data_IF_358988553270
#
_entry.id   IF_358988553270
#
_cell.length_a   1.000
_cell.length_b   1.000
_cell.length_c   1.000
_cell.angle_alpha   90.00
_cell.angle_beta   90.00
_cell.angle_gamma   90.00
#
_symmetry.space_group_name_H-M   'P 1'
#
loop_
_entity.id
_entity.type
_entity.pdbx_description
1 polymer ?
#
# COMPACT_ATOMS: atom_id res chain seq x y z
N UNK A 1 -15.36 16.62 11.82
CA UNK A 1 -13.91 16.76 11.41
C UNK A 1 -13.95 15.17 10.76
N UNK A 2 -13.48 14.98 9.65
CA UNK A 2 -12.97 14.19 8.76
C UNK A 2 -11.71 14.01 8.90
N UNK A 3 -11.13 12.67 8.86
CA UNK A 3 -9.90 12.21 8.28
C UNK A 3 -9.32 12.82 7.23
N UNK A 4 -8.38 13.75 7.23
CA UNK A 4 -7.80 13.82 6.14
C UNK A 4 -7.04 12.70 5.35
N UNK A 5 -8.04 12.01 4.30
CA UNK A 5 -6.81 11.38 3.93
C UNK A 5 -5.53 11.44 3.33
N UNK A 6 -4.29 10.16 3.77
CA UNK A 6 -3.30 10.49 3.23
C UNK A 6 -3.34 10.38 1.86
N UNK A 7 -2.96 11.01 1.04
CA UNK A 7 -2.09 10.93 -0.55
C UNK A 7 -0.98 10.34 -0.23
N UNK A 8 -1.19 8.95 -1.13
CA UNK A 8 0.44 8.39 -1.20
C UNK A 8 1.57 9.49 -2.02
N UNK A 9 1.74 11.03 -1.35
CA UNK A 9 2.73 11.64 -1.73
C UNK A 9 4.27 11.18 -1.16
N UNK A 10 4.59 9.87 -1.42
CA UNK A 10 5.78 9.42 -0.96
C UNK A 10 6.03 8.37 -2.11
N UNK A 11 5.91 8.43 -3.25
CA UNK A 11 5.96 7.76 -4.52
C UNK A 11 7.31 8.40 -5.37
N UNK A 12 8.50 8.44 -4.50
CA UNK A 12 9.95 8.63 -4.82
C UNK A 12 10.14 7.62 -5.94
N UNK A 13 10.69 7.89 -7.21
CA UNK A 13 10.92 7.44 -8.45
C UNK A 13 12.04 6.17 -7.77
N UNK A 14 11.62 4.84 -7.76
CA UNK A 14 12.75 4.03 -7.30
C UNK A 14 13.65 3.77 -8.72
N UNK A 15 14.41 3.02 -9.00
CA UNK A 15 15.31 3.04 -9.96
C UNK A 15 14.49 2.40 -11.31
N UNK A 16 15.02 3.04 -12.29
CA UNK A 16 14.20 2.88 -13.54
C UNK A 16 14.10 1.21 -13.99
N UNK A 17 13.31 0.97 -13.67
CA UNK A 17 13.20 -0.47 -14.55
C UNK A 17 14.17 -1.06 -15.43
N UNK A 18 14.74 -1.58 -15.59
CA UNK A 18 15.43 -2.46 -16.95
C UNK A 18 14.52 -3.67 -17.39
N UNK A 19 13.53 -3.02 -18.48
CA UNK A 19 13.18 -3.78 -18.97
C UNK A 19 14.03 -4.98 -19.67
N UNK A 20 14.76 -6.33 -19.58
CA UNK A 20 15.52 -6.87 -20.37
C UNK A 20 15.22 -7.93 -19.66
N UNK A 21 14.19 -8.96 -19.88
CA UNK A 21 13.37 -10.23 -20.06
C UNK A 21 12.76 -10.51 -21.61
N UNK A 22 12.75 -11.67 -22.24
CA UNK A 22 11.92 -11.39 -23.11
C UNK A 22 10.48 -11.73 -23.59
N UNK A 23 9.39 -11.29 -22.91
CA UNK A 23 8.38 -11.65 -22.99
C UNK A 23 7.93 -11.72 -24.59
N UNK A 24 7.73 -13.08 -24.80
CA UNK A 24 6.59 -13.57 -26.47
C UNK A 24 5.99 -12.36 -26.99
N UNK A 25 6.44 -11.44 -27.73
CA UNK A 25 5.83 -10.42 -28.66
C UNK A 25 4.14 -9.63 -28.24
N UNK A 26 3.92 -9.14 -27.42
CA UNK A 26 2.78 -8.61 -27.00
C UNK A 26 2.50 -7.36 -28.31
N UNK A 27 1.64 -8.61 -29.80
CA UNK A 27 0.84 -7.71 -30.28
C UNK A 27 0.14 -7.14 -29.54
N UNK A 28 -0.54 -5.94 -29.81
CA UNK A 28 -0.61 -4.93 -29.44
C UNK A 28 -2.59 -5.29 -29.05
N UNK A 29 -2.64 -5.26 -27.74
CA UNK A 29 -4.00 -6.51 -27.63
C UNK A 29 -5.39 -5.44 -28.21
N UNK A 30 -6.29 -5.97 -29.04
CA UNK A 30 -7.15 -4.68 -29.60
C UNK A 30 -8.26 -5.52 -28.27
N UNK A 31 -8.07 -5.50 -26.89
CA UNK A 31 -8.92 -5.87 -25.89
C UNK A 31 -9.96 -4.50 -25.86
N UNK A 32 -10.79 -4.88 -25.83
CA UNK A 32 -12.43 -4.09 -25.29
C UNK A 32 -12.29 -3.68 -23.58
N UNK A 33 -11.94 -5.40 -22.72
CA UNK A 33 -11.53 -5.17 -21.73
C UNK A 33 -10.30 -5.53 -20.75
N UNK A 34 -10.33 -5.31 -19.94
CA UNK A 34 -9.20 -6.03 -19.09
C UNK A 34 -9.60 -6.06 -17.29
N UNK A 35 -8.37 -7.00 -16.71
CA UNK A 35 -8.54 -7.61 -15.28
C UNK A 35 -8.22 -6.63 -14.67
N UNK A 36 -8.73 -5.97 -13.73
CA UNK A 36 -7.68 -5.16 -13.09
C UNK A 36 -7.97 -5.82 -11.51
N UNK A 37 -6.29 -6.39 -11.11
CA UNK A 37 -6.29 -6.96 -9.47
C UNK A 37 -6.52 -6.04 -8.37
N UNK A 38 -6.79 -6.19 -7.21
CA UNK A 38 -6.81 -5.49 -6.37
C UNK A 38 -5.52 -5.98 -5.00
N UNK A 39 -6.81 -7.41 -4.72
CA UNK A 39 -5.96 -8.46 -4.10
C UNK A 39 -5.93 -9.61 -3.80
N UNK A 40 -4.91 -10.56 -3.41
CA UNK A 40 -4.65 -12.16 -3.29
C UNK A 40 -5.22 -12.25 -1.78
N UNK A 41 -5.79 -13.41 -1.65
CA UNK A 41 -6.13 -13.72 -0.11
C UNK A 41 -6.82 -15.13 -0.19
N UNK A 42 -6.63 -16.00 0.70
CA UNK A 42 -6.53 -17.60 1.05
C UNK A 42 -7.89 -17.91 1.73
N UNK A 43 -8.72 -16.93 1.95
CA UNK A 43 -9.94 -16.51 2.67
C UNK A 43 -10.69 -15.33 2.27
N UNK A 44 -11.65 -16.24 1.48
CA UNK A 44 -12.93 -15.12 1.52
C UNK A 44 -14.43 -15.46 1.73
N UNK A 45 -14.64 -15.12 2.72
CA UNK A 45 -16.15 -15.35 3.15
C UNK A 45 -17.24 -15.09 2.03
N UNK A 46 -18.27 -15.71 1.62
CA UNK A 46 -19.44 -15.90 1.35
C UNK A 46 -19.89 -14.06 1.08
N UNK A 47 -19.98 -13.65 -0.12
CA UNK A 47 -21.09 -12.68 -0.07
C UNK A 47 -19.82 -11.06 0.64
N UNK A 48 -18.87 -11.25 0.53
CA UNK A 48 -17.76 -10.66 0.91
C UNK A 48 -17.05 -9.35 0.14
N UNK A 49 -17.56 -9.37 -0.90
CA UNK A 49 -17.34 -8.46 -2.08
C UNK A 49 -18.74 -7.94 -2.45
N UNK A 50 -19.90 -8.29 -1.86
CA UNK A 50 -21.25 -7.63 -2.31
C UNK A 50 -21.28 -6.25 -1.99
N UNK A 51 -21.55 -5.46 -3.02
CA UNK A 51 -21.51 -3.69 -2.99
C UNK A 51 -20.61 -2.99 -2.85
N UNK A 52 -19.03 -3.95 -2.96
CA UNK A 52 -17.79 -3.46 -3.34
C UNK A 52 -17.76 -2.54 -5.08
N UNK A 53 -17.52 -1.64 -5.39
CA UNK A 53 -17.01 -1.65 -6.49
C UNK A 53 -15.86 -1.10 -6.54
N UNK A 54 -15.06 -1.27 -7.57
CA UNK A 54 -14.06 -1.45 -8.71
C UNK A 54 -13.50 0.19 -8.89
N UNK A 55 -12.18 0.94 -9.46
CA UNK A 55 -11.85 1.67 -9.82
C UNK A 55 -12.27 2.52 -11.46
N UNK A 56 -13.05 1.84 -12.13
CA UNK A 56 -14.50 2.41 -13.07
C UNK A 56 -15.56 2.13 -12.77
N UNK A 57 -15.72 1.28 -11.30
CA UNK A 57 -17.38 1.81 -10.81
C UNK A 57 -18.05 -0.10 -11.15
N UNK A 58 -16.88 -0.92 -11.47
CA UNK A 58 -17.52 -2.18 -12.13
C UNK A 58 -17.57 -2.84 -11.02
N UNK A 59 -18.57 -3.68 -10.99
CA UNK A 59 -18.43 -5.06 -9.03
C UNK A 59 -17.60 -5.52 -9.22
N UNK A 60 -16.55 -5.78 -8.29
CA UNK A 60 -15.44 -6.85 -7.96
C UNK A 60 -16.30 -8.29 -7.91
N UNK A 61 -15.20 -8.82 -7.90
CA UNK A 61 -15.29 -10.87 -7.87
C UNK A 61 -14.46 -11.14 -8.11
N UNK A 62 -14.23 -13.08 -7.43
CA UNK A 62 -13.18 -13.51 -7.16
C UNK A 62 -12.61 -14.21 -8.93
N UNK A 63 -11.68 -14.38 -8.25
CA UNK A 63 -10.83 -15.39 -9.43
C UNK A 63 -9.77 -16.67 -8.63
N UNK A 64 -10.70 -17.66 -8.71
CA UNK A 64 -9.80 -18.31 -7.80
C UNK A 64 -8.78 -19.60 -8.49
N UNK A 65 -7.92 -19.97 -7.97
CA UNK A 65 -7.05 -20.86 -8.27
C UNK A 65 -6.28 -21.13 -7.55
N UNK A 66 -6.02 -22.67 -7.10
CA UNK A 66 -4.45 -23.64 -6.50
C UNK A 66 -5.23 -22.85 -5.25
N UNK A 67 -6.13 -23.03 -4.73
CA UNK A 67 -6.34 -22.53 -3.26
C UNK A 67 -5.98 -20.74 -2.73
N UNK A 68 -6.28 -20.18 -3.95
CA UNK A 68 -5.96 -18.87 -3.81
C UNK A 68 -6.92 -18.18 -4.46
N UNK A 69 -7.22 -16.87 -4.27
CA UNK A 69 -8.20 -15.96 -4.84
C UNK A 69 -7.52 -14.64 -4.88
N UNK A 70 -8.02 -14.16 -6.02
CA UNK A 70 -7.30 -12.70 -6.67
C UNK A 70 -8.93 -12.45 -6.25
N UNK A 71 -9.09 -10.73 -6.09
CA UNK A 71 -10.16 -9.83 -5.92
C UNK A 71 -10.18 -9.21 -7.57
N UNK A 72 -10.64 -9.22 -8.09
CA UNK A 72 -10.94 -8.38 -9.59
C UNK A 72 -12.11 -7.79 -9.71
N UNK A 73 -11.65 -6.29 -10.98
CA UNK A 73 -12.54 -6.14 -11.60
C UNK A 73 -12.44 -5.86 -13.53
N UNK A 74 -13.58 -6.23 -13.87
CA UNK A 74 -13.25 -5.96 -15.17
C UNK A 74 -13.76 -4.62 -16.11
N UNK A 75 -12.61 -4.05 -16.24
CA UNK A 75 -12.54 -2.51 -16.67
C UNK A 75 -12.29 -2.14 -17.98
N UNK A 76 -12.77 -1.30 -18.69
CA UNK A 76 -12.75 -0.43 -20.10
C UNK A 76 -11.30 -0.75 -20.23
N UNK A 77 -10.55 -1.46 -21.50
CA UNK A 77 -9.13 -1.44 -22.18
C UNK A 77 -8.72 -0.01 -22.25
N UNK A 78 -9.47 1.20 -22.36
CA UNK A 78 -9.23 1.99 -23.46
C UNK A 78 -8.72 3.17 -22.01
N UNK A 79 -9.67 3.21 -20.95
CA UNK A 79 -9.79 3.74 -19.86
C UNK A 79 -8.13 3.12 -19.13
N UNK A 80 -8.31 1.96 -19.22
CA UNK A 80 -7.48 1.56 -17.55
C UNK A 80 -6.64 -0.08 -17.58
N UNK A 81 -6.40 0.25 -19.41
CA UNK A 81 -5.11 -0.66 -19.97
C UNK A 81 -4.00 -0.37 -19.50
N UNK A 82 -3.00 -1.07 -20.08
CA UNK A 82 -1.21 -0.59 -19.79
C UNK A 82 -1.30 0.47 -20.37
N UNK A 83 -2.06 0.71 -21.71
CA UNK A 83 -1.34 2.47 -22.73
C UNK A 83 -2.42 3.05 -22.12
N UNK A 84 -3.56 3.20 -21.60
CA UNK A 84 -4.38 4.56 -20.46
C UNK A 84 -3.41 5.02 -19.22
N UNK A 85 -2.76 3.75 -18.71
CA UNK A 85 -2.37 3.72 -17.63
C UNK A 85 -1.38 5.10 -17.03
N UNK A 86 -0.40 5.52 -17.97
CA UNK A 86 0.09 6.59 -17.85
C UNK A 86 -0.71 8.08 -18.21
N UNK A 87 -1.66 8.36 -19.17
CA UNK A 87 -2.80 9.27 -18.42
C UNK A 87 -3.67 9.29 -17.54
N UNK A 88 -3.97 8.09 -16.83
CA UNK A 88 -4.56 7.88 -16.02
C UNK A 88 -3.79 8.66 -14.81
N UNK A 89 -2.85 7.91 -14.45
CA UNK A 89 -1.60 8.44 -13.33
C UNK A 89 -1.34 9.45 -13.41
N UNK A 90 -0.91 10.36 -14.92
CA UNK A 90 -0.66 11.84 -15.20
C UNK A 90 -1.32 13.16 -14.15
N UNK A 91 -2.23 12.81 -13.59
CA UNK A 91 -2.85 13.65 -12.89
C UNK A 91 -3.28 13.51 -11.33
N UNK A 92 -2.97 14.45 -10.71
CA UNK A 92 -3.23 13.92 -9.14
C UNK A 92 -4.73 13.44 -8.72
N UNK A 93 -5.70 14.82 -9.51
CA UNK A 93 -6.91 14.12 -8.75
C UNK A 93 -7.58 12.41 -9.37
N UNK A 94 -6.65 12.01 -10.67
CA UNK A 94 -7.36 10.69 -10.95
C UNK A 94 -6.21 9.65 -10.07
N UNK A 95 -5.38 10.06 -10.06
CA UNK A 95 -4.57 8.85 -8.70
C UNK A 95 -5.31 8.89 -7.42
N UNK A 96 -5.73 9.93 -7.16
CA UNK A 96 -6.47 10.24 -5.43
C UNK A 96 -7.53 9.06 -5.52
N UNK A 97 -8.34 9.41 -6.87
CA UNK A 97 -9.20 9.16 -7.50
C UNK A 97 -9.52 7.38 -7.59
N UNK A 98 -8.68 7.00 -8.01
CA UNK A 98 -8.35 5.63 -8.73
C UNK A 98 -7.88 4.96 -7.30
N UNK A 99 -6.81 5.50 -6.40
CA UNK A 99 -6.08 5.02 -5.41
C UNK A 99 -6.86 4.85 -4.11
N UNK A 100 -8.42 5.59 -4.12
CA UNK A 100 -9.02 5.46 -2.95
C UNK A 100 -10.15 4.79 -3.53
N UNK A 101 -10.53 4.33 -4.59
CA UNK A 101 -11.25 3.16 -5.30
C UNK A 101 -11.08 1.97 -5.17
N UNK A 102 -9.41 1.61 -4.85
CA UNK A 102 -8.13 0.67 -5.21
C UNK A 102 -8.55 -0.14 -3.82
N UNK A 103 -7.75 1.25 -2.99
CA UNK A 103 -8.01 0.75 -1.22
C UNK A 103 -9.42 0.55 -1.00
N UNK A 104 -10.23 0.98 -1.15
CA UNK A 104 -11.67 0.36 -0.57
C UNK A 104 -12.37 -0.77 -1.05
N UNK A 105 -11.59 -1.03 -2.16
CA UNK A 105 -11.55 -3.17 -2.19
C UNK A 105 -10.87 -3.74 -1.75
N UNK A 106 -9.28 -3.29 -1.37
CA UNK A 106 -8.64 -3.88 -0.06
C UNK A 106 -8.89 -4.41 0.69
N UNK A 107 -9.16 -2.69 1.66
CA UNK A 107 -9.99 -2.89 2.93
C UNK A 107 -11.47 -3.37 3.10
N UNK A 108 -12.56 -3.06 2.47
CA UNK A 108 -13.59 -4.41 2.33
C UNK A 108 -13.16 -5.61 2.15
N UNK A 109 -11.82 -6.28 1.27
CA UNK A 109 -11.35 -7.22 1.28
C UNK A 109 -11.21 -8.03 2.64
N UNK A 110 -10.47 -7.22 3.46
CA UNK A 110 -9.44 -7.23 4.91
C UNK A 110 -10.42 -7.19 5.98
N UNK A 111 -11.33 -6.82 6.00
CA UNK A 111 -12.53 -6.79 7.00
C UNK A 111 -13.28 -7.96 7.14
N UNK A 112 -12.72 -9.01 6.25
CA UNK A 112 -13.31 -10.18 6.06
C UNK A 112 -12.78 -11.29 7.62
N UNK A 113 -11.60 -10.88 7.73
CA UNK A 113 -10.84 -11.36 8.71
C UNK A 113 -9.34 -12.35 8.40
N UNK A 114 -9.48 -12.68 7.40
CA UNK A 114 -8.57 -13.49 6.13
C UNK A 114 -7.46 -12.23 5.78
N UNK A 115 -6.22 -12.91 5.85
CA UNK A 115 -4.77 -12.28 5.16
C UNK A 115 -5.27 -11.91 3.80
N UNK A 116 -4.83 -10.70 3.85
CA UNK A 116 -5.00 -10.02 2.11
C UNK A 116 -3.46 -9.77 2.07
N UNK A 117 -3.29 -9.75 0.90
CA UNK A 117 -2.21 -9.42 0.14
C UNK A 117 -2.53 -8.18 -1.09
N UNK A 118 -2.27 -6.83 -0.41
CA UNK A 118 -2.46 -6.08 -1.18
C UNK A 118 -1.94 -5.76 -2.45
N UNK A 119 -2.64 -6.06 -4.34
CA UNK A 119 -1.37 -5.42 -4.74
C UNK A 119 -1.29 -3.94 -5.43
N UNK A 120 -0.52 -3.70 -6.06
CA UNK A 120 -0.16 -2.03 -6.55
C UNK A 120 -1.10 -1.77 -7.78
N UNK A 121 -1.26 -0.25 -7.28
CA UNK A 121 -2.12 0.08 -7.81
C UNK A 121 -1.46 -0.05 -9.53
N UNK A 122 -2.59 -0.47 -10.32
CA UNK A 122 -2.59 -0.82 -11.21
C UNK A 122 -1.89 -1.56 -12.51
N UNK A 123 -2.09 -3.02 -11.32
CA UNK A 123 -1.88 -3.92 -11.45
C UNK A 123 -3.31 -4.57 -12.44
N UNK A 124 -2.90 -5.29 -13.85
CA UNK A 124 -3.81 -5.03 -14.77
C UNK A 124 -3.70 -6.55 -15.93
N UNK A 125 -4.21 -7.21 -16.11
CA UNK A 125 -3.78 -8.42 -17.10
C UNK A 125 -5.00 -8.51 -18.04
N UNK A 126 -4.87 -9.37 -19.27
CA UNK A 126 -6.10 -9.27 -19.94
C UNK A 126 -6.98 -10.00 -19.98
N UNK A 127 -7.01 -11.05 -19.22
CA UNK A 127 -8.35 -12.20 -18.96
C UNK A 127 -8.02 -12.76 -17.46
N UNK A 128 -9.07 -13.44 -17.06
CA UNK A 128 -8.86 -14.39 -16.15
C UNK A 128 -8.39 -15.62 -15.99
N UNK A 129 -7.65 -16.30 -17.23
CA UNK A 129 -6.89 -17.60 -17.67
C UNK A 129 -5.49 -16.77 -16.91
N UNK A 130 -5.05 -15.70 -17.73
CA UNK A 130 -3.74 -15.25 -16.76
C UNK A 130 -3.99 -15.04 -15.60
N UNK A 131 -4.66 -14.18 -15.17
CA UNK A 131 -4.92 -14.56 -13.46
C UNK A 131 -4.78 -15.64 -12.33
N UNK A 132 -5.48 -16.49 -13.44
CA UNK A 132 -5.34 -18.18 -12.75
C UNK A 132 -3.57 -18.38 -12.86
N UNK A 133 -3.20 -18.30 -14.35
CA UNK A 133 -2.09 -18.81 -14.21
C UNK A 133 -0.97 -17.86 -13.27
N UNK A 134 -1.26 -17.35 -13.21
CA UNK A 134 -0.20 -16.39 -12.12
C UNK A 134 -0.60 -16.39 -10.82
N UNK A 135 -1.51 -16.77 -10.13
CA UNK A 135 -1.72 -17.72 -9.03
C UNK A 135 -0.68 -19.22 -9.13
N UNK A 136 -1.65 -20.13 -9.67
CA UNK A 136 -0.75 -20.93 -9.97
C UNK A 136 0.83 -21.09 -10.09
N UNK A 137 1.55 -20.27 -10.58
CA UNK A 137 2.81 -20.12 -10.78
C UNK A 137 3.15 -19.84 -9.95
N UNK A 138 2.93 -18.27 -9.13
CA UNK A 138 3.68 -17.61 -7.61
C UNK A 138 2.60 -18.27 -6.48
N UNK A 139 2.22 -19.67 -6.43
CA UNK A 139 1.44 -20.19 -5.27
C UNK A 139 2.10 -20.09 -3.99
N UNK A 140 3.66 -20.29 -4.17
CA UNK A 140 3.74 -20.87 -2.76
C UNK A 140 4.83 -19.45 -2.40
N UNK A 141 5.14 -18.43 -3.02
CA UNK A 141 5.50 -17.27 -2.53
C UNK A 141 4.10 -16.42 -2.11
N UNK A 142 3.27 -16.99 -2.51
CA UNK A 142 1.56 -15.91 -2.45
C UNK A 142 0.83 -16.45 -0.88
N UNK A 143 1.49 -17.70 -0.74
CA UNK A 143 0.81 -18.37 0.25
C UNK A 143 1.70 -18.20 1.19
N UNK A 144 2.93 -17.91 1.52
CA UNK A 144 4.07 -17.62 2.32
C UNK A 144 4.03 -15.84 2.38
N UNK A 145 3.35 -15.45 2.12
CA UNK A 145 3.22 -13.63 2.42
C UNK A 145 1.84 -13.50 2.88
N UNK A 146 0.94 -14.28 2.53
CA UNK A 146 -0.34 -14.48 2.98
C UNK A 146 -0.13 -15.21 4.54
N UNK A 147 0.45 -16.32 5.14
CA UNK A 147 0.91 -16.47 6.18
C UNK A 147 1.52 -15.41 6.95
N UNK A 148 2.60 -14.58 6.72
CA UNK A 148 3.20 -13.50 6.93
C UNK A 148 2.39 -12.81 7.77
N UNK A 149 1.44 -12.17 6.70
CA UNK A 149 -0.08 -10.95 6.77
C UNK A 149 -0.98 -11.99 7.78
N UNK A 150 -0.98 -13.19 8.26
CA UNK A 150 -2.03 -13.45 9.01
C UNK A 150 -2.11 -12.65 10.49
N UNK A 151 -3.29 -12.71 10.84
CA UNK A 151 -3.34 -11.56 12.00
C UNK A 151 -2.54 -10.14 12.04
N UNK A 152 -2.09 -9.62 11.38
CA UNK A 152 -1.55 -8.87 10.95
C UNK A 152 -2.33 -7.25 10.41
N UNK A 153 -1.54 -5.89 11.31
CA UNK A 153 -1.95 -4.99 10.47
C UNK A 153 -0.93 -3.82 10.00
N UNK A 154 -1.09 -2.92 9.32
CA UNK A 154 0.20 -1.74 9.24
C UNK A 154 -0.37 -0.56 9.82
N UNK A 155 0.77 -0.14 10.56
CA UNK A 155 0.53 1.51 10.87
C UNK A 155 1.67 2.19 10.49
N UNK A 156 1.11 3.28 10.09
CA UNK A 156 1.98 4.32 9.94
C UNK A 156 2.64 5.78 10.96
N UNK A 157 4.15 5.94 10.93
CA UNK A 157 3.92 6.84 11.93
C UNK A 157 5.08 8.22 11.05
N UNK A 158 4.42 9.14 11.02
CA UNK A 158 5.13 10.14 10.71
C UNK A 158 5.52 11.16 11.26
N UNK A 159 7.09 12.07 11.85
CA UNK A 159 6.95 12.83 12.81
C UNK A 159 7.78 13.93 12.28
N UNK A 160 7.00 15.23 12.08
CA UNK A 160 7.69 16.49 11.58
C UNK A 160 8.04 17.33 12.26
N UNK A 161 9.30 17.67 12.48
CA UNK A 161 10.65 18.76 12.92
C UNK A 161 9.98 20.06 12.28
N UNK A 162 10.56 20.94 13.48
CA UNK A 162 10.52 22.50 12.51
C UNK A 162 11.68 22.79 12.64
N UNK A 163 12.28 23.45 10.96
CA UNK A 163 12.72 23.87 10.57
C UNK A 163 13.57 25.12 11.66
N UNK A 164 15.05 24.61 11.45
CA UNK A 164 15.97 25.33 12.39
C UNK A 164 17.35 25.34 12.24
N UNK A 165 18.54 25.62 13.21
CA UNK A 165 19.35 26.00 13.04
C UNK A 165 19.77 24.16 13.31
N UNK A 166 21.29 23.59 12.08
CA UNK A 166 22.02 22.35 12.55
C UNK A 166 21.72 22.02 13.45
N UNK A 167 22.02 22.31 15.18
CA UNK A 167 21.63 21.31 16.02
C UNK A 167 20.49 21.31 16.58
N UNK A 168 19.09 22.23 16.41
CA UNK A 168 17.99 21.46 16.52
C UNK A 168 17.60 20.54 15.04
N UNK A 169 17.90 20.31 14.44
CA UNK A 169 17.93 19.41 13.28
C UNK A 169 18.55 17.91 13.27
N UNK A 170 19.49 17.99 13.77
CA UNK A 170 20.46 16.73 14.72
C UNK A 170 19.88 16.31 15.78
N UNK A 171 19.28 17.45 17.05
CA UNK A 171 18.25 16.60 18.01
C UNK A 171 17.18 15.78 17.04
N UNK A 172 16.39 16.47 16.43
CA UNK A 172 15.22 16.31 16.07
C UNK A 172 15.63 14.79 15.22
N UNK A 173 16.92 14.16 14.46
CA UNK A 173 16.65 12.91 14.19
C UNK A 173 16.91 12.05 15.07
N UNK A 174 17.93 12.38 16.28
CA UNK A 174 18.00 11.40 16.84
C UNK A 174 17.08 11.24 18.17
N UNK A 175 16.14 11.94 18.03
CA UNK A 175 14.95 11.82 18.98
C UNK A 175 13.47 11.11 17.66
N UNK A 176 13.63 11.01 16.73
CA UNK A 176 13.21 10.54 16.30
C UNK A 176 13.73 9.00 15.70
N UNK A 177 14.90 8.76 15.86
CA UNK A 177 15.71 7.35 15.85
C UNK A 177 15.13 6.90 17.02
N UNK A 178 15.36 7.78 18.24
CA UNK A 178 14.84 6.51 19.42
C UNK A 178 13.50 5.85 19.60
N UNK A 179 12.21 6.87 18.69
CA UNK A 179 10.93 6.29 18.65
C UNK A 179 11.12 5.54 17.67
N UNK A 180 11.49 5.42 16.72
CA UNK A 180 11.46 4.43 15.59
C UNK A 180 12.31 3.29 15.93
N UNK A 181 12.96 3.09 16.97
CA UNK A 181 13.37 2.20 17.58
C UNK A 181 12.30 1.55 18.61
N UNK A 182 12.14 2.06 19.64
CA UNK A 182 11.36 2.00 20.95
C UNK A 182 9.83 1.26 19.79
N UNK A 183 9.25 2.07 18.48
CA UNK A 183 8.29 1.63 17.91
C UNK A 183 8.46 -0.02 17.31
N UNK A 184 9.59 -0.12 16.87
CA UNK A 184 10.24 -1.37 16.38
C UNK A 184 9.76 -2.72 17.09
N UNK A 185 10.30 -2.46 18.53
CA UNK A 185 10.00 -3.13 19.40
C UNK A 185 9.27 -4.00 19.81
N UNK A 186 7.81 -3.46 18.77
CA UNK A 186 6.19 -3.88 18.87
C UNK A 186 6.01 -4.73 17.84
N UNK A 187 6.62 -4.31 17.15
CA UNK A 187 6.70 -4.73 15.15
C UNK A 187 7.33 -5.89 15.02
N UNK A 188 6.10 -7.01 14.09
CA UNK A 188 6.74 -8.09 13.86
C UNK A 188 7.55 -7.96 12.34
N UNK A 189 7.73 -6.46 11.88
CA UNK A 189 8.38 -6.10 11.02
C UNK A 189 8.42 -4.71 10.91
N UNK A 190 9.61 -3.70 10.17
CA UNK A 190 9.56 -1.95 10.46
C UNK A 190 10.08 -1.90 9.38
N UNK A 191 9.34 -0.90 8.51
CA UNK A 191 10.05 -0.55 6.91
C UNK A 191 10.46 1.36 6.87
N UNK A 192 11.85 1.93 7.57
CA UNK A 192 11.94 3.53 7.02
C UNK A 192 11.95 3.66 6.14
N UNK A 193 11.16 4.98 5.65
CA UNK A 193 11.33 5.39 4.18
C UNK A 193 12.21 6.34 4.45
N UNK A 194 13.00 7.14 3.21
CA UNK A 194 13.48 8.25 3.15
C UNK A 194 12.86 9.66 3.43
N UNK A 195 13.24 10.22 4.70
CA UNK A 195 12.86 11.39 4.64
C UNK A 195 12.91 12.67 3.89
N UNK A 196 12.17 12.99 4.00
CA UNK A 196 12.18 14.55 3.07
C UNK A 196 13.31 15.63 3.55
N UNK A 197 14.22 16.03 2.67
CA UNK A 197 15.06 16.93 3.06
C UNK A 197 14.19 18.27 3.35
N UNK A 198 14.59 19.16 4.34
CA UNK A 198 13.72 20.71 4.42
C UNK A 198 14.45 21.32 3.20
N UNK A 199 15.19 21.65 3.23
CA UNK A 199 16.28 22.20 1.98
C UNK A 199 15.57 22.22 0.96
N UNK A 200 15.16 21.03 0.12
CA UNK A 200 14.72 21.09 -1.31
C UNK A 200 12.80 21.31 -1.12
N UNK A 201 12.19 20.99 0.52
CA UNK A 201 11.00 20.89 -0.06
C UNK A 201 9.90 22.44 0.38
N UNK A 202 10.82 23.76 1.13
CA UNK A 202 10.78 24.99 0.90
C UNK A 202 9.46 24.99 2.40
N UNK A 203 9.14 23.78 2.91
CA UNK A 203 8.37 23.74 4.14
C UNK A 203 8.92 24.24 5.35
N UNK A 204 8.16 24.63 6.35
CA UNK A 204 8.20 25.47 7.59
C UNK A 204 8.68 24.45 8.45
N UNK A 205 8.09 22.93 8.00
CA UNK A 205 7.87 21.51 8.77
C UNK A 205 8.44 20.67 8.13
N UNK A 206 9.37 19.58 8.01
CA UNK A 206 10.16 18.94 7.49
C UNK A 206 9.97 17.30 8.38
N UNK A 207 9.81 16.29 7.36
CA UNK A 207 9.84 15.13 8.03
C UNK A 207 11.03 14.53 7.59
N UNK A 208 10.83 14.14 9.40
CA UNK A 208 11.78 13.58 9.99
C UNK A 208 12.30 12.14 10.20
N UNK A 209 11.29 11.31 10.46
CA UNK A 209 10.60 10.18 10.43
C UNK A 209 9.39 9.88 9.55
N UNK A 210 9.75 8.85 8.89
CA UNK A 210 7.92 8.06 8.04
C UNK A 210 8.79 6.56 8.14
N UNK A 211 7.47 6.09 8.87
CA UNK A 211 8.24 5.24 8.88
C UNK A 211 6.78 3.71 9.31
N UNK A 212 6.75 2.51 8.62
CA UNK A 212 5.89 1.92 8.30
C UNK A 212 5.64 0.69 9.26
N UNK A 213 5.18 -0.26 10.40
CA UNK A 213 5.39 -1.25 10.93
C UNK A 213 4.16 -1.98 10.99
N UNK A 214 4.65 -3.55 10.84
CA UNK A 214 3.49 -4.45 10.62
C UNK A 214 3.39 -5.47 11.87
N UNK A 215 2.31 -4.97 12.46
CA UNK A 215 2.29 -5.41 13.78
C UNK A 215 0.99 -6.63 13.81
N UNK A 216 0.92 -7.65 14.91
CA UNK A 216 0.05 -8.21 15.35
C UNK A 216 -1.55 -7.03 15.62
N UNK A 217 -2.55 -7.63 15.30
CA UNK A 217 -3.52 -6.88 15.21
C UNK A 217 -3.96 -6.65 16.79
N UNK A 218 -3.41 -7.60 17.65
CA UNK A 218 -4.21 -7.61 19.09
C UNK A 218 -3.59 -6.49 19.95
N UNK A 219 -1.93 -5.98 19.49
CA UNK A 219 -1.22 -4.92 19.22
C UNK A 219 -1.15 -3.33 18.97
N UNK A 220 -2.00 -3.38 18.22
CA UNK A 220 -2.29 -2.34 17.47
C UNK A 220 -2.89 -1.13 18.05
N UNK A 221 -3.55 -1.51 19.41
CA UNK A 221 -4.15 -0.38 20.49
C UNK A 221 -3.85 0.34 21.39
N UNK A 222 -2.37 -0.94 21.77
CA UNK A 222 -0.75 -0.45 22.91
C UNK A 222 -0.01 -0.18 22.15
N UNK A 223 0.44 -0.11 20.79
CA UNK A 223 1.17 0.75 19.99
C UNK A 223 0.81 2.02 19.75
N UNK A 224 -0.70 2.40 18.78
CA UNK A 224 -1.35 3.46 19.10
C UNK A 224 -0.89 4.46 19.73
N UNK A 225 -1.60 4.17 21.52
CA UNK A 225 -1.27 4.58 22.58
C UNK A 225 0.53 4.79 22.77
N UNK A 226 1.75 4.28 22.70
CA UNK A 226 2.46 4.85 22.85
C UNK A 226 3.14 5.56 21.54
N UNK A 227 2.82 5.22 20.41
CA UNK A 227 3.17 6.16 19.43
C UNK A 227 2.52 7.88 19.68
N UNK A 228 1.58 7.74 20.49
CA UNK A 228 1.13 9.20 20.31
C UNK A 228 1.63 10.12 21.91
N UNK A 229 1.75 9.50 22.94
CA UNK A 229 2.60 9.42 24.25
C UNK A 229 3.85 9.68 23.72
N UNK A 230 4.69 8.92 23.05
CA UNK A 230 6.27 9.28 22.17
C UNK A 230 6.32 10.91 21.37
N UNK A 231 5.19 11.02 20.49
CA UNK A 231 4.88 12.03 20.04
C UNK A 231 4.82 13.37 20.81
N UNK A 232 4.07 13.25 21.97
CA UNK A 232 3.77 14.31 22.83
C UNK A 232 4.98 14.81 23.83
N UNK A 233 5.97 13.57 23.68
CA UNK A 233 7.04 13.99 24.60
C UNK A 233 8.03 15.10 24.02
N UNK A 234 7.93 15.32 23.67
CA UNK A 234 9.19 16.59 22.88
C UNK A 234 8.55 17.70 21.88
N UNK A 235 8.94 19.23 22.65
CA UNK A 235 8.32 20.32 22.56
C UNK A 235 9.27 20.98 21.26
N UNK A 236 8.07 20.80 20.14
CA UNK A 236 8.47 21.42 18.68
C UNK A 236 8.22 20.37 17.46
N UNK A 237 8.04 18.82 17.81
CA UNK A 237 7.95 18.21 16.85
C UNK A 237 6.21 17.62 16.99
N UNK A 238 5.59 16.86 15.98
CA UNK A 238 3.96 16.48 15.64
C UNK A 238 4.33 15.33 14.80
N UNK A 239 3.59 14.73 15.42
CA UNK A 239 3.96 13.27 15.21
C UNK A 239 2.23 12.84 14.15
N UNK A 240 1.95 12.26 13.33
CA UNK A 240 1.06 11.40 12.85
C UNK A 240 0.89 10.14 12.81
N UNK A 241 -0.12 9.48 13.48
CA UNK A 241 -0.18 8.02 13.46
C UNK A 241 -1.37 7.63 12.53
N UNK A 242 -0.98 6.84 12.08
CA UNK A 242 -2.39 6.27 10.77
C UNK A 242 -2.32 5.17 10.83
N UNK A 243 -3.47 4.26 11.09
CA UNK A 243 -3.84 3.12 10.82
C UNK A 243 -5.11 2.32 11.51
N UNK A 244 -5.65 1.14 11.62
CA UNK A 244 -4.76 0.01 11.29
C UNK A 244 -4.82 -0.23 9.51
N UNK A 245 -3.95 -0.12 8.75
CA UNK A 245 -4.27 -0.56 7.33
C UNK A 245 -3.91 -1.84 6.72
N UNK A 246 -4.33 -2.68 5.67
CA UNK A 246 -3.71 -3.38 5.01
C UNK A 246 -2.08 -3.07 5.13
N UNK A 247 -1.21 -4.36 4.65
CA UNK A 247 0.41 -4.36 4.78
C UNK A 247 0.98 -3.87 3.10
N UNK A 248 0.20 -2.84 2.99
CA UNK A 248 1.08 -2.00 1.83
C UNK A 248 2.24 -1.92 1.81
N UNK A 249 2.88 -1.68 2.66
CA UNK A 249 4.55 -1.42 2.52
C UNK A 249 4.82 -2.51 2.72
N UNK A 250 4.53 -3.92 2.94
CA UNK A 250 4.96 -5.21 3.28
C UNK A 250 5.54 -6.10 1.99
N UNK A 251 4.36 -6.13 0.97
CA UNK A 251 4.69 -6.12 -0.51
C UNK A 251 5.90 -5.77 -0.58
N UNK A 252 6.54 -6.22 -0.98
CA UNK A 252 8.25 -6.17 -2.29
C UNK A 252 8.04 -7.34 -3.16
N UNK A 253 8.37 -7.18 -4.14
CA UNK A 253 9.17 -8.30 -5.56
C UNK A 253 7.79 -8.26 -6.02
N UNK A 254 6.14 -7.78 -5.32
CA UNK A 254 5.17 -8.74 -6.74
C UNK A 254 5.51 -7.76 -7.86
N UNK A 255 6.29 -7.43 -8.82
CA UNK A 255 5.90 -7.09 -9.81
C UNK A 255 5.31 -8.19 -10.65
N UNK A 256 4.35 -8.14 -11.14
CA UNK A 256 3.22 -8.75 -11.56
C UNK A 256 3.81 -8.98 -13.47
#
# INVERSE_FOLDING_TARGET
MAPTLMTPDGLSAGPQLRLDEPHAGHAGWALDTVVWVYAITDQLPPGRLTGLTGVGGEPVRPVSEVGLTAVVGTVDAAAFGEQALSSLLGGLDNIERVGRAHHRVIAGTAAGGGPVLPLRLATVHPDDETVRALLAWRRDEFAGMLDRFRNTVEWGVQIYGAAGPADAVERAEDVADAIDAALSDFAVDSRRQPAEDPRFTGRAEWLVLNSAYLLHADMAAEFAAVAHTLSEADVGMRAEVNGPWPPYSFVDGLEA
#
